data_IF_670780045191
#
_entry.id   IF_670780045191
#
_cell.length_a   1.000
_cell.length_b   1.000
_cell.length_c   1.000
_cell.angle_alpha   90.00
_cell.angle_beta   90.00
_cell.angle_gamma   90.00
#
_symmetry.space_group_name_H-M   'P 1'
#
loop_
_entity.id
_entity.type
_entity.pdbx_description
1 polymer ?
#
# COMPACT_ATOMS: atom_id res chain seq x y z
N UNK A 1 10.04 -9.36 9.41
CA UNK A 1 10.11 -8.98 8.63
C UNK A 1 10.08 -7.52 8.13
N UNK A 2 9.37 -6.66 9.01
CA UNK A 2 9.55 -4.97 8.65
C UNK A 2 11.19 -4.62 8.30
N UNK A 3 12.01 -4.98 9.05
CA UNK A 3 13.71 -4.57 9.02
C UNK A 3 13.76 -5.09 7.21
N UNK A 4 13.84 -6.53 7.12
CA UNK A 4 13.89 -6.97 5.97
C UNK A 4 13.08 -6.25 4.54
N UNK A 5 11.60 -6.03 4.94
CA UNK A 5 11.00 -5.10 3.49
C UNK A 5 11.29 -3.91 3.71
N UNK A 6 11.97 -2.91 4.77
CA UNK A 6 12.19 -1.28 4.46
C UNK A 6 13.48 -1.59 4.34
N UNK A 7 14.86 -2.28 4.57
CA UNK A 7 16.18 -2.56 3.43
C UNK A 7 15.91 -2.91 2.09
N UNK A 8 15.50 -3.93 1.94
CA UNK A 8 14.78 -3.77 0.41
C UNK A 8 13.75 -3.09 -0.44
N UNK A 9 13.47 -1.60 0.71
CA UNK A 9 13.05 -0.55 -0.62
C UNK A 9 14.16 0.56 -0.38
N UNK A 10 14.84 0.33 0.65
CA UNK A 10 16.06 1.32 0.70
C UNK A 10 16.94 1.56 -0.88
N UNK A 11 16.97 0.13 -1.15
CA UNK A 11 17.87 -0.18 -2.06
C UNK A 11 17.49 -0.13 -3.47
N UNK A 12 15.75 0.57 -3.71
CA UNK A 12 15.74 0.65 -4.91
C UNK A 12 15.85 1.98 -5.53
N UNK A 13 15.90 1.75 -7.01
CA UNK A 13 16.03 3.78 -7.08
C UNK A 13 14.91 4.77 -7.12
N UNK A 14 15.26 5.44 -6.65
CA UNK A 14 14.37 6.61 -6.55
C UNK A 14 13.30 7.02 -5.28
N UNK A 15 14.18 5.91 -4.45
CA UNK A 15 13.69 6.02 -2.39
C UNK A 15 15.00 6.85 -2.15
N UNK A 16 14.23 7.73 -1.51
CA UNK A 16 15.30 8.47 0.26
C UNK A 16 15.16 7.47 0.99
N UNK A 17 16.46 6.99 1.17
CA UNK A 17 16.10 5.72 2.45
C UNK A 17 16.19 6.62 3.97
N UNK A 18 16.00 8.07 4.23
CA UNK A 18 16.70 8.45 5.31
C UNK A 18 14.55 9.10 5.45
N UNK A 19 13.90 9.61 3.96
CA UNK A 19 12.57 9.85 4.29
C UNK A 19 12.20 8.61 4.68
N UNK A 20 12.07 7.53 3.54
CA UNK A 20 11.65 6.14 3.84
C UNK A 20 11.12 5.59 5.84
N UNK A 21 12.71 6.56 6.18
CA UNK A 21 12.72 5.77 7.63
C UNK A 21 11.75 6.86 8.78
N UNK A 22 11.51 7.98 8.51
CA UNK A 22 11.08 9.09 9.02
C UNK A 22 9.79 9.11 9.22
N UNK A 23 9.23 8.22 7.84
CA UNK A 23 7.52 8.09 7.59
C UNK A 23 7.33 6.41 8.20
N UNK A 24 6.21 6.52 9.05
CA UNK A 24 6.23 5.20 9.70
C UNK A 24 4.61 4.23 8.82
N UNK A 25 5.18 4.09 7.36
CA UNK A 25 4.68 3.65 5.95
C UNK A 25 4.57 2.53 6.57
N UNK A 26 5.47 1.44 7.05
CA UNK A 26 5.13 0.07 7.08
C UNK A 26 3.98 0.25 8.12
N UNK A 27 3.43 0.89 9.44
CA UNK A 27 2.60 0.18 9.83
C UNK A 27 1.20 0.95 9.67
N UNK A 28 1.18 2.23 8.63
CA UNK A 28 0.13 2.12 8.02
C UNK A 28 -0.11 1.44 6.68
N UNK A 29 0.71 0.60 5.89
CA UNK A 29 0.33 -0.02 4.75
C UNK A 29 0.04 -1.41 5.78
N UNK A 30 0.42 -2.18 6.98
CA UNK A 30 -0.11 -2.75 7.83
C UNK A 30 -1.78 -2.61 8.46
N UNK A 31 -1.97 -1.34 8.43
CA UNK A 31 -3.27 -1.32 8.92
C UNK A 31 -4.08 -0.92 7.80
N UNK A 32 -3.91 -0.84 6.59
CA UNK A 32 -4.41 -1.07 5.31
C UNK A 32 -5.03 -1.88 5.07
N UNK A 33 -4.13 -3.35 5.49
CA UNK A 33 -4.59 -4.51 5.26
C UNK A 33 -5.40 -5.23 6.03
N UNK A 34 -5.14 -4.91 7.61
CA UNK A 34 -5.95 -5.27 8.52
C UNK A 34 -7.46 -4.84 7.45
N UNK A 35 -7.51 -3.64 8.17
CA UNK A 35 -9.23 -2.76 7.51
C UNK A 35 -9.32 -3.74 6.19
N UNK A 36 -8.91 -3.78 5.48
CA UNK A 36 -9.33 -3.94 4.11
C UNK A 36 -9.63 -5.95 3.97
N UNK A 37 -9.08 -6.68 4.79
CA UNK A 37 -8.89 -8.01 4.98
C UNK A 37 -9.66 -8.80 5.93
N UNK A 38 -9.89 -7.47 6.52
CA UNK A 38 -10.84 -8.02 8.21
C UNK A 38 -10.14 -9.14 8.61
N UNK A 39 -9.02 -8.93 9.11
CA UNK A 39 -8.01 -9.97 9.76
C UNK A 39 -7.09 -9.37 11.31
N UNK A 40 -6.57 -10.35 11.78
CA UNK A 40 -5.90 -9.37 12.96
C UNK A 40 -4.02 -9.13 12.36
N UNK A 41 -3.36 -8.87 13.37
CA UNK A 41 -2.01 -8.46 13.40
C UNK A 41 -1.49 -10.13 13.21
N UNK A 42 -2.32 -11.22 13.78
CA UNK A 42 -1.59 -12.19 14.04
C UNK A 42 -1.61 -12.80 12.70
N UNK A 43 -2.54 -13.14 12.12
CA UNK A 43 -2.08 -13.26 10.55
C UNK A 43 -2.39 -12.53 9.78
N UNK A 44 -1.27 -12.04 9.74
CA UNK A 44 0.14 -11.47 8.59
C UNK A 44 1.49 -12.26 9.07
N UNK A 45 0.98 -13.01 7.10
CA UNK A 45 2.01 -14.15 7.02
C UNK A 45 3.56 -13.54 6.51
N UNK A 46 4.38 -14.26 6.04
CA UNK A 46 5.48 -13.71 5.35
C UNK A 46 4.99 -13.58 3.87
N UNK A 47 3.78 -14.39 3.26
CA UNK A 47 3.74 -14.18 1.96
C UNK A 47 2.95 -12.84 1.71
N UNK A 48 2.45 -11.73 3.18
CA UNK A 48 2.39 -10.95 2.06
C UNK A 48 3.07 -9.50 2.05
N UNK A 49 4.72 -10.31 2.44
CA UNK A 49 5.82 -8.87 2.16
C UNK A 49 5.58 -8.62 0.68
N UNK A 50 5.20 -9.18 -0.47
CA UNK A 50 5.11 -8.19 -1.56
C UNK A 50 4.06 -7.50 -1.76
N UNK A 51 2.64 -8.00 -0.74
CA UNK A 51 1.54 -6.42 -0.61
C UNK A 51 2.00 -5.34 0.20
N UNK A 52 2.89 -5.75 1.07
CA UNK A 52 3.55 -4.70 1.97
C UNK A 52 4.20 -3.71 1.48
N UNK A 53 5.29 -4.00 0.54
CA UNK A 53 6.50 -3.21 -0.19
C UNK A 53 5.23 -2.82 -1.37
N UNK A 54 4.41 -3.27 -1.79
CA UNK A 54 3.61 -2.70 -2.87
C UNK A 54 2.79 -1.34 -2.41
N UNK A 55 2.17 -1.31 -1.29
CA UNK A 55 1.12 -0.32 -0.31
C UNK A 55 2.18 1.02 -0.07
N UNK A 56 3.42 0.18 0.89
CA UNK A 56 4.57 1.55 0.73
C UNK A 56 5.05 2.06 -0.04
N UNK A 57 5.55 1.84 -1.07
CA UNK A 57 5.86 2.00 -2.40
C UNK A 57 4.82 3.36 -3.25
N UNK A 58 3.65 2.31 -2.86
CA UNK A 58 2.02 3.38 -3.53
C UNK A 58 2.21 4.71 -2.57
N UNK A 59 2.59 4.54 -1.19
CA UNK A 59 2.01 5.53 -0.38
C UNK A 59 3.43 6.39 -0.21
N UNK A 60 4.67 6.02 -0.47
CA UNK A 60 5.93 6.94 -1.00
C UNK A 60 5.58 7.42 -2.17
N UNK A 61 5.13 6.95 -3.13
CA UNK A 61 5.16 7.27 -4.52
C UNK A 61 4.01 8.95 -4.34
N UNK A 62 2.98 8.86 -3.51
CA UNK A 62 2.23 9.78 -3.82
C UNK A 62 2.14 10.92 -2.40
N UNK A 63 3.19 10.72 -1.85
CA UNK A 63 3.70 12.08 -0.85
C UNK A 63 3.66 13.09 -1.52
N UNK A 64 3.10 14.04 -1.14
CA UNK A 64 2.90 15.31 -1.68
C UNK A 64 1.96 15.71 -2.80
N UNK A 65 1.20 14.62 -3.52
CA UNK A 65 0.28 15.00 -4.67
C UNK A 65 -0.92 14.21 -4.22
N UNK A 66 -1.21 13.86 -2.89
CA UNK A 66 -2.19 13.34 -2.66
C UNK A 66 -4.03 14.56 -2.52
N UNK A 67 -3.51 15.81 -3.03
CA UNK A 67 -4.66 17.01 -3.01
C UNK A 67 -4.77 17.28 -4.19
N UNK A 68 -3.86 16.59 -5.41
CA UNK A 68 -3.66 16.66 -6.64
C UNK A 68 -4.73 15.74 -7.17
N UNK A 69 -6.55 16.47 -7.38
CA UNK A 69 -7.78 15.51 -8.29
C UNK A 69 -7.19 15.17 -9.69
N UNK A 70 -6.61 16.52 -10.18
CA UNK A 70 -6.26 16.09 -11.95
C UNK A 70 -5.40 17.13 -12.28
N UNK A 71 -4.91 17.07 -13.05
CA UNK A 71 -3.68 18.54 -13.78
C UNK A 71 -4.24 18.30 -15.62
N UNK A 72 -5.10 18.94 -16.04
CA UNK A 72 -4.56 19.20 -17.82
C UNK A 72 -4.30 19.78 -18.37
N UNK A 73 -3.02 19.11 -19.32
CA UNK A 73 -2.59 20.34 -19.98
C UNK A 73 -3.04 19.97 -21.60
N UNK A 74 -3.42 21.08 -21.80
CA UNK A 74 -3.61 21.11 -23.91
C UNK A 74 -3.88 20.08 -24.48
N UNK A 75 -2.31 18.75 -23.97
CA UNK A 75 -2.39 17.45 -25.11
C UNK A 75 -2.58 16.25 -23.98
N UNK A 76 -2.41 16.49 -22.86
CA UNK A 76 -2.40 15.22 -21.93
C UNK A 76 -3.15 15.01 -20.78
N UNK A 77 -4.06 14.59 -20.46
CA UNK A 77 -4.98 14.41 -18.99
C UNK A 77 -4.17 13.12 -18.25
N UNK A 78 -3.49 13.69 -17.15
CA UNK A 78 -3.34 13.06 -15.93
C UNK A 78 -4.62 12.77 -15.11
N UNK A 79 -4.68 11.33 -14.78
CA UNK A 79 -5.94 11.00 -13.73
C UNK A 79 -4.72 10.19 -12.62
N UNK A 80 -4.89 11.04 -11.81
CA UNK A 80 -4.57 10.36 -10.81
C UNK A 80 -5.41 9.60 -9.46
N UNK A 81 -5.42 8.54 -9.72
CA UNK A 81 -6.23 7.47 -8.94
C UNK A 81 -5.71 7.51 -7.26
N UNK A 82 -6.92 8.32 -6.37
CA UNK A 82 -7.37 8.67 -5.24
C UNK A 82 -7.17 7.15 -4.12
N UNK A 83 -7.26 5.93 -4.62
CA UNK A 83 -7.65 5.05 -4.21
C UNK A 83 -6.64 3.92 -4.70
N UNK A 84 -6.58 2.54 -3.84
CA UNK A 84 -5.65 1.77 -3.79
C UNK A 84 -5.71 1.23 -5.21
N UNK A 85 -4.37 1.11 -6.09
CA UNK A 85 -4.55 0.66 -7.68
C UNK A 85 -5.11 -0.58 -7.49
N UNK A 86 -5.81 -1.09 -9.04
CA UNK A 86 -6.58 -1.86 -9.18
C UNK A 86 -5.53 -3.33 -9.09
N UNK A 87 -4.39 -3.09 -9.28
CA UNK A 87 -3.08 -4.38 -8.91
C UNK A 87 -2.93 -4.44 -7.74
N UNK A 88 -3.18 -3.66 -6.72
CA UNK A 88 -2.53 -3.81 -5.33
C UNK A 88 -4.14 -4.29 -4.87
N UNK A 89 -5.23 -3.56 -5.03
CA UNK A 89 -6.84 -4.32 -4.81
C UNK A 89 -6.66 -6.01 -5.04
N UNK A 90 -6.34 -6.29 -6.36
CA UNK A 90 -6.55 -7.30 -6.50
C UNK A 90 -5.39 -8.64 -5.68
N UNK A 91 -4.22 -8.33 -5.33
CA UNK A 91 -3.51 -8.97 -4.48
C UNK A 91 -4.45 -8.87 -3.08
N UNK A 92 -4.65 -7.64 -2.54
CA UNK A 92 -5.67 -7.68 -1.22
C UNK A 92 -7.01 -8.69 -1.11
N UNK A 93 -7.54 -8.74 -2.51
CA UNK A 93 -9.09 -9.47 -2.23
C UNK A 93 -8.80 -11.48 -2.20
N UNK A 94 -7.17 -11.29 -2.00
CA UNK A 94 -6.70 -12.76 -2.34
C UNK A 94 -6.24 -12.92 -0.59
N UNK A 95 -6.18 -12.62 -0.08
CA UNK A 95 -5.76 -12.57 1.20
C UNK A 95 -7.16 -12.28 2.61
N UNK A 96 -8.16 -11.77 2.02
CA UNK A 96 -9.47 -11.02 2.42
C UNK A 96 -10.27 -12.28 3.06
N UNK A 97 -10.66 -12.35 4.08
CA UNK A 97 -11.53 -13.36 4.48
C UNK A 97 -12.72 -12.73 4.10
N UNK A 98 -13.63 -14.24 3.44
CA UNK A 98 -15.05 -13.47 3.13
C UNK A 98 -15.96 -13.80 4.53
N UNK A 99 -15.83 -12.83 4.97
CA UNK A 99 -17.06 -12.70 6.37
C UNK A 99 -18.39 -13.85 5.24
N UNK A 100 -18.67 -14.50 5.32
CA UNK A 100 -19.99 -15.31 4.99
C UNK A 100 -20.55 -15.17 6.77
N UNK A 101 -21.18 -13.68 7.20
CA UNK A 101 -22.62 -13.80 8.09
C UNK A 101 -23.35 -13.97 7.73
N UNK A 102 -23.45 -15.75 7.61
CA UNK A 102 -24.66 -16.41 7.25
C UNK A 102 -26.16 -15.78 8.30
N UNK A 103 -26.67 -14.67 7.55
CA UNK A 103 -28.12 -13.91 8.05
C UNK A 103 -28.74 -15.23 8.58
N UNK A 104 -28.55 -15.92 9.50
CA UNK A 104 -29.75 -16.74 10.60
C UNK A 104 -30.85 -15.93 10.91
#
# INVERSE_FOLDING_TARGET
MREEILNSLKNRPGVDGELLESLDLYSDAIQDILEFCNIEEDDIKPSFASLIKDLIMYRYNTLGVEGLRSESYPSVSFQYERDIPPRIKTKLRKFRRLSYELDV
#
